data_IF_015839494646
#
_entry.id   IF_015839494646
#
_cell.length_a   1.000
_cell.length_b   1.000
_cell.length_c   1.000
_cell.angle_alpha   90.00
_cell.angle_beta   90.00
_cell.angle_gamma   90.00
#
_symmetry.space_group_name_H-M   'P 1'
#
loop_
_entity.id
_entity.type
_entity.pdbx_description
1 polymer ?
#
# COMPACT_ATOMS: atom_id res chain seq x y z
N UNK A 1 -14.12 66.70 -14.72
CA UNK A 1 -13.59 66.76 -13.97
C UNK A 1 -13.92 65.81 -12.47
N UNK A 2 -13.66 64.22 -12.67
CA UNK A 2 -14.22 63.53 -11.64
C UNK A 2 -13.03 62.65 -10.86
N UNK A 3 -12.69 63.42 -9.50
CA UNK A 3 -12.08 62.37 -8.80
C UNK A 3 -12.78 60.92 -8.22
N UNK A 4 -12.99 59.77 -8.72
CA UNK A 4 -12.85 58.71 -8.03
C UNK A 4 -11.45 58.02 -6.90
N UNK A 5 -12.15 57.92 -5.64
CA UNK A 5 -11.18 57.62 -4.46
C UNK A 5 -11.32 56.09 -4.71
N UNK A 6 -10.67 55.34 -5.11
CA UNK A 6 -10.72 53.99 -4.84
C UNK A 6 -10.32 53.58 -3.47
N UNK A 7 -11.40 53.22 -2.41
CA UNK A 7 -10.85 52.49 -1.26
C UNK A 7 -10.44 51.31 -1.01
N UNK A 8 -9.52 51.25 -0.77
CA UNK A 8 -8.99 49.70 -1.04
C UNK A 8 -8.47 49.11 0.29
N UNK A 9 -9.94 47.90 0.83
CA UNK A 9 -9.58 47.70 1.61
C UNK A 9 -8.60 46.26 2.05
N UNK A 10 -7.80 46.67 3.10
CA UNK A 10 -7.20 45.86 3.15
C UNK A 10 -7.65 44.64 4.36
N UNK A 11 -7.38 43.45 3.53
CA UNK A 11 -7.84 42.30 4.17
C UNK A 11 -7.16 42.39 5.04
N UNK A 12 -6.75 42.02 6.41
CA UNK A 12 -5.92 41.19 7.42
C UNK A 12 -6.37 39.72 7.98
N UNK A 13 -5.88 39.07 6.67
CA UNK A 13 -5.97 37.19 7.12
C UNK A 13 -5.13 37.16 7.98
N UNK A 14 -5.62 36.88 9.44
CA UNK A 14 -5.45 36.68 10.65
C UNK A 14 -4.71 35.03 10.42
N UNK A 15 -4.16 34.31 10.61
CA UNK A 15 -3.77 33.26 10.33
C UNK A 15 -3.23 32.98 11.92
N UNK A 16 -4.40 32.55 12.63
CA UNK A 16 -4.43 31.27 13.53
C UNK A 16 -3.27 30.49 13.80
N UNK A 17 -2.55 30.37 15.13
CA UNK A 17 -1.58 29.28 15.26
C UNK A 17 -2.10 28.24 15.20
N UNK A 18 -1.91 26.99 14.19
CA UNK A 18 -2.23 25.82 14.63
C UNK A 18 -1.97 25.48 15.92
N UNK A 19 -1.95 24.71 16.74
CA UNK A 19 -1.15 24.36 17.94
C UNK A 19 -0.47 23.19 17.32
N UNK A 20 0.70 23.56 17.16
CA UNK A 20 1.68 22.91 16.76
C UNK A 20 2.13 21.82 18.11
N UNK A 21 1.69 20.74 18.41
CA UNK A 21 2.07 19.68 19.30
C UNK A 21 3.39 19.17 18.65
N UNK A 22 4.45 19.79 20.00
CA UNK A 22 5.82 19.35 19.55
C UNK A 22 5.96 17.58 19.74
N UNK A 23 6.47 16.81 18.61
CA UNK A 23 6.83 16.18 17.83
C UNK A 23 8.05 15.39 19.28
N UNK A 24 8.00 14.71 19.64
CA UNK A 24 8.85 13.58 20.82
C UNK A 24 10.27 13.62 20.45
N UNK A 25 10.15 13.31 18.92
CA UNK A 25 11.55 13.11 18.33
C UNK A 25 11.52 14.06 17.57
N UNK A 26 12.68 14.28 16.66
CA UNK A 26 12.65 15.06 15.58
C UNK A 26 12.72 13.91 13.98
N UNK A 27 11.66 14.82 13.35
CA UNK A 27 11.43 14.22 12.28
C UNK A 27 12.75 13.76 11.19
N UNK A 28 12.60 12.16 10.45
CA UNK A 28 13.87 11.94 9.67
C UNK A 28 13.69 12.41 8.26
N UNK A 29 14.87 13.55 8.15
CA UNK A 29 15.04 14.07 6.91
C UNK A 29 14.59 14.10 5.87
N UNK A 30 15.03 12.43 5.93
CA UNK A 30 14.72 11.68 4.37
C UNK A 30 13.56 10.89 4.28
N UNK A 31 12.50 12.05 5.12
CA UNK A 31 11.39 10.95 5.50
C UNK A 31 10.18 11.85 4.95
N UNK A 32 8.95 11.54 4.39
CA UNK A 32 7.67 12.25 4.09
C UNK A 32 6.36 11.89 4.73
N UNK A 33 5.63 12.78 5.40
CA UNK A 33 4.92 12.53 6.04
C UNK A 33 3.23 11.72 5.39
N UNK A 34 3.21 10.73 6.49
CA UNK A 34 1.85 9.67 5.85
C UNK A 34 0.70 11.22 6.03
N UNK A 35 -0.29 10.76 4.65
CA UNK A 35 -1.82 11.68 5.09
C UNK A 35 -2.34 10.23 5.82
N UNK A 36 -2.70 10.83 7.03
CA UNK A 36 -3.15 10.31 8.30
C UNK A 36 -4.37 8.93 8.00
N UNK A 37 -3.88 7.69 8.10
CA UNK A 37 -4.36 6.80 7.81
C UNK A 37 -4.17 6.00 9.58
N UNK A 38 -4.27 6.74 10.69
CA UNK A 38 -4.21 5.82 11.93
C UNK A 38 -5.84 6.29 12.45
N UNK A 39 -6.37 5.19 13.06
CA UNK A 39 -7.34 5.28 13.71
C UNK A 39 -7.94 6.67 14.49
N UNK A 40 -9.11 7.06 14.11
CA UNK A 40 -9.12 8.54 14.64
C UNK A 40 -8.88 9.24 15.85
N UNK A 41 -8.88 8.07 17.07
CA UNK A 41 -8.62 7.96 18.06
C UNK A 41 -6.91 8.32 18.68
N UNK A 42 -6.11 8.18 17.68
CA UNK A 42 -4.86 8.07 17.71
C UNK A 42 -4.08 9.33 16.98
N UNK A 43 -4.98 10.48 15.93
CA UNK A 43 -4.07 10.83 15.36
C UNK A 43 -3.97 12.44 15.98
N UNK A 44 -3.98 12.56 17.31
CA UNK A 44 -3.92 13.80 17.73
C UNK A 44 -2.16 13.34 18.76
N UNK A 45 -1.86 12.04 18.89
CA UNK A 45 -0.81 11.34 19.49
C UNK A 45 0.40 11.20 19.10
N UNK A 46 0.21 10.81 17.36
CA UNK A 46 1.22 10.57 16.67
C UNK A 46 1.48 11.05 15.40
N UNK A 47 2.63 10.93 14.63
CA UNK A 47 2.51 11.16 13.13
C UNK A 47 3.57 10.18 13.00
N UNK A 48 3.14 10.15 11.55
CA UNK A 48 3.81 8.73 10.66
C UNK A 48 4.51 9.18 9.31
N UNK A 49 5.89 8.91 9.44
CA UNK A 49 6.42 8.79 8.31
C UNK A 49 6.96 8.12 7.27
N UNK A 50 7.04 8.19 6.36
CA UNK A 50 7.64 6.89 5.44
C UNK A 50 9.31 7.54 5.23
N UNK A 51 9.76 6.52 4.94
CA UNK A 51 11.54 6.67 3.82
C UNK A 51 11.98 5.50 3.57
N UNK A 52 12.35 5.75 2.13
CA UNK A 52 13.09 4.96 1.54
C UNK A 52 14.32 4.41 1.79
N UNK A 53 15.01 4.69 2.63
CA UNK A 53 15.96 4.76 3.52
C UNK A 53 15.47 3.39 4.39
N UNK A 54 17.05 2.52 4.61
CA UNK A 54 16.90 1.23 4.73
C UNK A 54 16.90 1.04 6.44
N UNK A 55 15.89 0.46 7.63
CA UNK A 55 15.49 0.74 9.02
C UNK A 55 16.76 0.57 9.99
N UNK A 56 18.18 -0.01 9.02
CA UNK A 56 19.23 0.33 9.74
C UNK A 56 19.77 1.87 9.97
N UNK A 57 19.62 2.43 8.93
CA UNK A 57 19.84 4.22 8.38
C UNK A 57 19.12 4.83 9.07
N UNK A 58 17.68 4.80 9.56
CA UNK A 58 16.84 5.15 10.33
C UNK A 58 17.42 5.23 11.46
N UNK A 59 17.64 4.35 11.90
CA UNK A 59 18.17 3.59 13.39
C UNK A 59 19.39 4.54 14.13
N UNK A 60 20.38 4.40 13.04
CA UNK A 60 21.63 4.91 13.17
C UNK A 60 21.10 6.36 13.77
N UNK A 61 20.36 7.49 12.69
CA UNK A 61 19.89 8.85 12.83
C UNK A 61 19.18 9.02 14.20
N UNK A 62 18.08 8.23 14.76
CA UNK A 62 17.73 8.33 15.83
C UNK A 62 18.46 7.76 17.06
N UNK A 63 19.39 6.83 16.77
CA UNK A 63 20.48 6.39 18.05
C UNK A 63 21.24 7.86 18.56
N UNK A 64 21.64 8.38 17.49
CA UNK A 64 22.61 9.56 17.69
C UNK A 64 21.85 11.00 18.12
N UNK A 65 20.30 11.08 17.86
CA UNK A 65 19.16 12.22 18.24
C UNK A 65 18.73 11.72 19.82
N UNK A 66 18.24 10.37 19.92
CA UNK A 66 17.25 9.96 20.75
C UNK A 66 18.32 9.11 22.33
N UNK A 67 19.30 8.64 21.61
CA UNK A 67 19.95 7.52 22.35
C UNK A 67 19.91 6.10 21.61
N UNK A 68 20.30 5.13 22.18
CA UNK A 68 19.99 3.80 21.84
C UNK A 68 18.62 3.39 22.15
N UNK A 69 18.53 2.86 20.46
CA UNK A 69 17.23 2.26 20.52
C UNK A 69 17.00 0.65 20.61
N UNK A 70 15.85 0.24 21.27
CA UNK A 70 15.62 -1.16 21.82
C UNK A 70 14.91 -2.01 20.76
N UNK A 71 15.29 -2.95 20.39
CA UNK A 71 14.71 -3.81 19.43
C UNK A 71 13.15 -4.75 19.88
N UNK A 72 12.44 -4.34 19.34
CA UNK A 72 10.93 -4.59 19.32
C UNK A 72 10.95 -6.57 19.81
N UNK A 73 10.58 -7.08 20.58
CA UNK A 73 9.75 -8.22 20.91
C UNK A 73 9.28 -9.02 20.02
N UNK A 74 9.82 -9.65 19.79
CA UNK A 74 9.23 -10.68 18.32
C UNK A 74 9.29 -10.31 16.88
N UNK A 75 10.17 -9.01 16.48
CA UNK A 75 10.06 -8.69 14.99
C UNK A 75 10.63 -7.34 15.12
N UNK A 76 11.18 -7.13 13.63
CA UNK A 76 11.27 -5.75 12.58
C UNK A 76 11.07 -4.60 13.13
N UNK A 77 11.38 -4.09 14.12
CA UNK A 77 11.17 -3.17 14.27
C UNK A 77 12.43 -2.23 15.75
N UNK A 78 12.48 -1.10 15.94
CA UNK A 78 12.93 -0.41 17.22
C UNK A 78 12.25 0.48 17.41
N UNK A 79 12.94 0.49 18.70
CA UNK A 79 11.46 1.57 19.39
C UNK A 79 12.96 2.19 20.52
N UNK A 80 12.15 3.81 20.66
CA UNK A 80 12.97 4.57 21.79
C UNK A 80 11.74 5.01 22.27
N UNK A 81 11.62 4.97 24.00
CA UNK A 81 10.64 5.34 25.09
C UNK A 81 11.34 6.49 25.53
N UNK A 82 10.80 8.00 25.32
CA UNK A 82 11.45 8.86 25.80
C UNK A 82 10.38 9.64 26.90
N UNK A 83 9.50 9.37 26.98
CA UNK A 83 8.35 10.07 28.13
C UNK A 83 7.23 8.80 28.34
N UNK A 84 7.27 8.64 29.33
CA UNK A 84 6.15 7.55 30.43
C UNK A 84 4.71 8.54 30.58
N UNK A 85 3.86 7.88 30.43
CA UNK A 85 2.50 8.68 30.64
C UNK A 85 1.72 8.43 31.83
N UNK A 86 1.34 8.77 32.80
CA UNK A 86 0.42 8.09 33.69
C UNK A 86 -0.66 8.07 32.64
N UNK A 87 -1.73 6.65 32.95
CA UNK A 87 -2.63 6.50 32.74
C UNK A 87 -3.75 6.87 33.68
N UNK A 88 -4.49 7.68 33.64
CA UNK A 88 -5.47 7.89 34.61
C UNK A 88 -6.64 6.32 33.86
N UNK A 89 -7.72 6.30 34.78
CA UNK A 89 -8.16 4.78 34.90
C UNK A 89 -8.82 4.76 33.80
N UNK A 90 -9.79 5.78 33.25
CA UNK A 90 -10.30 6.20 31.74
C UNK A 90 -9.98 6.64 30.84
N UNK A 91 -9.07 6.74 30.20
CA UNK A 91 -7.65 7.42 29.30
C UNK A 91 -7.40 5.93 28.47
N UNK A 92 -7.92 5.50 27.60
CA UNK A 92 -7.66 3.59 27.23
C UNK A 92 -6.65 4.15 26.11
N UNK A 93 -6.62 5.37 24.89
CA UNK A 93 -6.77 5.72 24.08
C UNK A 93 -4.70 6.29 24.32
N UNK A 94 -5.14 7.21 25.29
CA UNK A 94 -3.36 7.80 25.26
C UNK A 94 -2.59 6.73 25.45
N UNK A 95 -1.76 6.88 24.97
CA UNK A 95 -0.35 5.73 24.84
C UNK A 95 0.80 6.06 26.54
N UNK A 96 0.65 4.70 27.08
CA UNK A 96 1.62 5.35 28.18
C UNK A 96 2.91 5.26 28.07
N UNK A 97 3.66 5.17 26.87
CA UNK A 97 5.22 5.46 26.19
C UNK A 97 4.97 6.26 24.93
N UNK A 98 5.25 7.46 25.49
CA UNK A 98 5.74 8.25 24.35
C UNK A 98 6.91 8.49 23.69
N UNK A 99 7.31 8.53 22.51
CA UNK A 99 8.87 7.91 21.64
C UNK A 99 8.69 7.97 20.03
N UNK A 100 9.70 7.20 19.92
CA UNK A 100 10.04 6.87 18.80
C UNK A 100 9.95 5.40 18.19
N UNK A 101 9.01 5.02 17.11
CA UNK A 101 8.79 3.59 16.58
C UNK A 101 9.30 3.28 15.26
N UNK A 102 10.29 3.02 14.79
CA UNK A 102 10.33 2.48 13.05
C UNK A 102 10.46 0.81 12.98
N UNK A 103 9.66 0.61 11.76
CA UNK A 103 9.59 -0.77 11.62
C UNK A 103 9.75 -1.06 10.29
N UNK A 104 9.68 -1.98 9.87
CA UNK A 104 10.08 -2.67 7.90
C UNK A 104 9.05 -3.89 8.36
N UNK A 105 8.30 -3.58 6.62
CA UNK A 105 7.01 -5.47 6.37
C UNK A 105 8.19 -6.04 5.97
N UNK A 106 9.34 -6.35 6.00
CA UNK A 106 10.38 -7.47 5.43
C UNK A 106 10.17 -8.54 6.48
N UNK A 107 9.61 -9.88 6.17
CA UNK A 107 9.62 -10.81 6.70
C UNK A 107 11.50 -11.34 6.32
N UNK A 108 11.55 -12.23 7.54
CA UNK A 108 12.98 -12.86 8.23
C UNK A 108 12.78 -14.17 6.93
N UNK A 109 13.37 -14.05 5.84
CA UNK A 109 13.31 -14.87 4.69
C UNK A 109 13.08 -15.88 5.52
N UNK A 110 12.41 -16.76 5.67
CA UNK A 110 11.95 -18.45 6.25
C UNK A 110 11.00 -19.03 4.45
N UNK A 111 12.09 -19.32 3.57
CA UNK A 111 11.99 -20.22 2.47
C UNK A 111 10.70 -20.28 2.21
N UNK A 112 9.42 -19.97 2.14
CA UNK A 112 8.51 -20.18 1.74
C UNK A 112 7.83 -18.82 0.41
N UNK A 113 8.98 -19.68 -0.78
CA UNK A 113 9.00 -19.09 -2.08
C UNK A 113 7.22 -18.61 -2.78
N UNK A 114 6.45 -19.23 -1.98
CA UNK A 114 5.31 -19.88 -2.69
C UNK A 114 4.37 -18.41 -2.25
N UNK A 115 4.59 -17.70 -1.04
CA UNK A 115 4.59 -16.42 -1.34
C UNK A 115 4.23 -15.37 -2.00
N UNK A 116 5.45 -15.28 -2.71
CA UNK A 116 6.39 -14.50 -3.30
C UNK A 116 5.33 -14.52 -5.06
N UNK A 117 5.17 -15.81 -5.68
CA UNK A 117 4.81 -16.18 -6.65
C UNK A 117 3.11 -15.80 -6.85
N UNK A 118 2.36 -16.00 -5.89
CA UNK A 118 0.91 -15.28 -6.07
C UNK A 118 0.67 -14.07 -5.24
N UNK A 119 1.58 -13.09 -5.27
CA UNK A 119 1.10 -11.53 -5.11
C UNK A 119 0.54 -10.87 -6.07
N UNK A 120 -0.63 -10.12 -5.98
CA UNK A 120 -1.27 -9.62 -6.88
C UNK A 120 -0.41 -8.27 -7.82
N UNK A 121 0.91 -8.62 -7.34
CA UNK A 121 1.92 -7.51 -7.94
C UNK A 121 2.34 -8.24 -9.18
N UNK A 122 1.97 -9.45 -9.33
CA UNK A 122 2.89 -10.31 -10.07
C UNK A 122 1.99 -11.00 -10.88
N UNK A 123 1.30 -11.19 -10.40
CA UNK A 123 -0.65 -11.78 -11.33
C UNK A 123 -0.58 -11.41 -12.72
N UNK A 124 -0.59 -10.32 -13.01
CA UNK A 124 -0.69 -10.36 -14.70
C UNK A 124 -0.10 -10.94 -15.61
N UNK A 125 1.86 -10.54 -15.02
CA UNK A 125 2.96 -11.21 -15.90
C UNK A 125 2.70 -13.09 -15.39
N UNK A 126 2.58 -13.63 -14.25
CA UNK A 126 2.48 -14.83 -14.63
C UNK A 126 1.12 -15.30 -15.67
N UNK A 127 0.08 -15.08 -15.74
CA UNK A 127 -1.01 -14.84 -17.01
C UNK A 127 -0.10 -14.98 -18.16
N UNK A 128 0.39 -13.63 -18.83
CA UNK A 128 1.38 -13.71 -19.56
C UNK A 128 2.38 -14.23 -20.02
N UNK A 129 3.45 -14.98 -18.87
CA UNK A 129 4.18 -15.98 -18.98
C UNK A 129 3.32 -17.44 -19.53
N UNK A 130 2.20 -17.49 -18.99
CA UNK A 130 1.42 -19.08 -19.51
C UNK A 130 0.97 -18.61 -21.15
N UNK A 131 1.59 -17.44 -22.14
CA UNK A 131 1.18 -17.41 -23.46
C UNK A 131 2.00 -17.90 -23.90
N UNK A 132 1.94 -18.75 -25.53
CA UNK A 132 3.05 -19.28 -25.78
C UNK A 132 4.08 -18.53 -26.54
N UNK A 133 3.84 -17.28 -27.03
CA UNK A 133 4.77 -16.29 -27.77
C UNK A 133 5.42 -15.08 -26.98
N UNK A 134 5.28 -14.77 -25.64
CA UNK A 134 5.80 -13.84 -24.80
C UNK A 134 6.96 -14.14 -23.95
N UNK A 135 6.50 -14.76 -23.05
CA UNK A 135 7.85 -15.07 -22.14
C UNK A 135 7.43 -16.47 -20.89
N UNK A 136 8.74 -17.02 -20.50
CA UNK A 136 8.42 -18.22 -20.19
C UNK A 136 8.31 -17.93 -18.28
N UNK A 137 7.88 -19.36 -18.10
CA UNK A 137 7.83 -19.43 -16.57
C UNK A 137 8.93 -18.60 -15.81
N UNK A 138 10.53 -19.00 -15.89
CA UNK A 138 11.60 -18.23 -15.84
C UNK A 138 11.30 -17.03 -15.92
N UNK A 139 11.41 -16.25 -17.49
CA UNK A 139 11.53 -15.11 -17.01
C UNK A 139 10.43 -14.55 -16.08
N UNK A 140 8.86 -14.87 -15.49
CA UNK A 140 8.35 -14.37 -14.43
C UNK A 140 9.07 -14.59 -13.26
N UNK A 141 9.48 -15.85 -12.95
CA UNK A 141 9.93 -16.16 -11.48
C UNK A 141 11.49 -14.82 -11.47
N UNK A 142 12.51 -14.45 -12.45
CA UNK A 142 13.64 -13.51 -12.60
C UNK A 142 12.68 -12.30 -12.42
N UNK A 143 11.54 -11.89 -12.75
CA UNK A 143 10.99 -10.50 -12.36
C UNK A 143 10.42 -10.36 -11.06
N UNK A 144 9.89 -11.66 -10.60
CA UNK A 144 9.16 -11.68 -9.05
C UNK A 144 10.61 -11.54 -8.07
N UNK A 145 11.58 -12.51 -8.17
CA UNK A 145 12.67 -11.89 -7.29
C UNK A 145 13.39 -10.45 -7.52
N UNK A 146 13.44 -9.98 -8.89
CA UNK A 146 13.94 -8.52 -9.11
C UNK A 146 12.94 -7.72 -8.17
N UNK A 147 11.30 -7.41 -8.30
CA UNK A 147 11.07 -6.61 -7.56
C UNK A 147 10.23 -7.35 -6.07
N UNK A 148 10.69 -8.35 -5.37
CA UNK A 148 10.63 -8.99 -4.15
C UNK A 148 9.91 -7.81 -2.90
N UNK A 149 11.33 -6.86 -3.12
CA UNK A 149 10.72 -5.50 -1.97
C UNK A 149 9.38 -5.17 -1.78
N UNK A 150 8.62 -4.84 -3.33
CA UNK A 150 7.84 -4.17 -3.32
C UNK A 150 6.24 -4.91 -2.19
N UNK A 151 6.48 -6.05 -2.09
CA UNK A 151 5.59 -7.07 -1.42
C UNK A 151 5.48 -6.66 0.05
N UNK A 152 7.19 -6.28 0.74
CA UNK A 152 7.44 -5.29 1.85
C UNK A 152 7.42 -4.04 1.94
N UNK A 153 6.90 -3.12 1.21
CA UNK A 153 7.05 -2.09 1.33
C UNK A 153 6.20 -1.63 1.32
N UNK A 154 5.90 0.25 2.35
CA UNK A 154 4.91 0.92 2.83
C UNK A 154 4.82 1.52 1.74
N UNK A 155 3.42 2.30 1.21
CA UNK A 155 2.48 3.10 -0.02
C UNK A 155 1.49 3.81 0.45
N UNK A 156 1.70 5.47 0.38
CA UNK A 156 0.85 6.24 0.77
C UNK A 156 -0.85 5.63 -0.38
N UNK A 157 -1.63 6.19 1.03
CA UNK A 157 -2.82 6.09 0.27
C UNK A 157 -2.83 6.94 -1.29
N UNK A 158 -3.93 6.76 -1.55
CA UNK A 158 -4.05 7.53 -3.26
C UNK A 158 -5.70 7.97 -2.95
N UNK A 159 -6.28 8.95 -3.63
CA UNK A 159 -6.86 9.49 -3.76
C UNK A 159 -8.38 8.19 -4.35
N UNK A 160 -7.88 7.19 -5.02
CA UNK A 160 -8.59 6.13 -5.75
C UNK A 160 -9.64 4.96 -4.06
N UNK A 161 -10.51 4.55 -4.46
CA UNK A 161 -11.15 3.84 -3.81
C UNK A 161 -11.45 2.34 -4.95
N UNK A 162 -11.75 1.26 -4.21
CA UNK A 162 -12.01 0.14 -4.56
C UNK A 162 -13.74 -0.37 -4.41
N UNK A 163 -13.94 -0.87 -4.84
CA UNK A 163 -15.48 -1.53 -4.83
C UNK A 163 -16.36 -1.75 -3.54
N UNK A 164 -15.41 -1.90 -2.77
CA UNK A 164 -16.22 -1.49 -1.15
C UNK A 164 -15.67 -0.32 -0.89
N UNK A 165 -15.34 0.60 -1.26
CA UNK A 165 -14.88 1.75 -1.26
C UNK A 165 -14.08 1.65 0.32
N UNK A 166 -13.02 1.35 0.09
CA UNK A 166 -12.24 1.43 0.98
C UNK A 166 -11.07 1.88 -0.21
N UNK A 167 -10.18 2.86 0.62
CA UNK A 167 -8.74 3.35 -0.02
C UNK A 167 -8.20 2.71 -0.58
N UNK A 168 -7.30 2.69 -1.80
CA UNK A 168 -6.60 1.98 -2.68
C UNK A 168 -4.96 2.36 -2.34
N UNK A 169 -4.22 2.01 -1.98
CA UNK A 169 -2.86 2.58 -1.79
C UNK A 169 -2.58 3.29 -2.89
N UNK A 170 -1.22 4.13 -3.04
CA UNK A 170 -0.80 4.31 -4.22
C UNK A 170 -0.66 3.29 -5.43
N UNK A 171 0.40 2.01 -4.71
CA UNK A 171 0.59 1.26 -6.17
C UNK A 171 -0.61 0.60 -6.41
N UNK A 172 -1.65 -0.01 -5.64
CA UNK A 172 -2.80 -0.22 -6.03
C UNK A 172 -3.21 0.65 -7.07
N UNK A 173 -3.57 1.27 -6.70
CA UNK A 173 -4.29 2.20 -7.99
C UNK A 173 -3.65 2.64 -9.43
N UNK A 174 -2.54 2.46 -9.50
CA UNK A 174 -1.61 2.13 -10.71
C UNK A 174 -2.02 1.05 -11.17
N UNK A 175 -1.63 0.13 -10.57
CA UNK A 175 -1.97 -1.57 -11.10
C UNK A 175 -3.37 -1.34 -11.86
N UNK A 176 -4.45 -0.88 -10.43
CA UNK A 176 -5.81 -0.99 -11.01
C UNK A 176 -5.93 -0.10 -12.83
N UNK A 177 -5.31 1.35 -12.34
CA UNK A 177 -5.23 2.33 -13.39
C UNK A 177 -4.83 0.89 -15.08
N UNK A 178 -3.61 0.51 -14.81
CA UNK A 178 -2.75 -0.22 -16.03
C UNK A 178 -3.70 -1.22 -16.49
N UNK A 179 -4.34 -1.94 -15.35
CA UNK A 179 -5.73 -3.08 -15.97
C UNK A 179 -6.62 -2.55 -16.74
N UNK A 180 -7.35 -1.19 -16.27
CA UNK A 180 -8.42 -0.80 -17.00
C UNK A 180 -7.80 -0.07 -18.87
N UNK A 181 -6.43 0.40 -18.79
CA UNK A 181 -6.06 0.32 -20.27
C UNK A 181 -5.67 -0.84 -20.76
N UNK A 182 -5.29 -1.64 -20.36
CA UNK A 182 -4.30 -3.04 -20.81
C UNK A 182 -5.74 -3.67 -20.47
N UNK A 183 -6.82 -4.19 -21.54
CA UNK A 183 -7.43 -5.49 -20.78
C UNK A 183 -6.95 -6.78 -21.65
N UNK A 184 -7.30 -7.87 -20.45
CA UNK A 184 -6.27 -8.68 -21.14
C UNK A 184 -6.06 -9.64 -19.46
N UNK A 185 -5.61 -8.94 -18.60
CA UNK A 185 -5.94 -9.28 -16.94
C UNK A 185 -7.86 -10.25 -16.97
N UNK A 186 -7.30 -11.51 -16.49
CA UNK A 186 -8.27 -11.94 -15.98
C UNK A 186 -8.95 -11.31 -14.67
N UNK A 187 -9.84 -10.41 -14.67
CA UNK A 187 -10.78 -9.93 -14.12
C UNK A 187 -11.20 -10.92 -13.19
N UNK A 188 -11.26 -11.28 -12.16
CA UNK A 188 -12.27 -12.24 -11.89
C UNK A 188 -13.61 -11.50 -11.96
N UNK A 189 -14.06 -11.30 -13.11
CA UNK A 189 -15.53 -10.63 -13.69
C UNK A 189 -15.99 -10.86 -11.98
N UNK A 190 -17.30 -10.24 -11.75
CA UNK A 190 -18.44 -10.65 -10.75
C UNK A 190 -19.08 -11.64 -11.57
N UNK A 191 -18.75 -11.79 -12.67
CA UNK A 191 -19.77 -12.73 -13.39
C UNK A 191 -18.74 -14.58 -13.50
N UNK A 192 -17.51 -14.32 -13.32
CA UNK A 192 -16.90 -15.51 -12.77
C UNK A 192 -17.72 -16.20 -11.38
N UNK A 193 -17.54 -15.35 -10.61
CA UNK A 193 -17.99 -15.66 -9.19
C UNK A 193 -19.00 -15.72 -9.28
N UNK A 194 -19.92 -15.41 -9.80
CA UNK A 194 -21.73 -15.00 -9.81
C UNK A 194 -21.92 -16.68 -11.02
N UNK A 195 -21.23 -17.06 -11.68
CA UNK A 195 -21.15 -18.35 -12.58
C UNK A 195 -20.94 -19.94 -11.89
N UNK A 196 -19.47 -19.19 -11.28
CA UNK A 196 -19.28 -20.35 -10.07
C UNK A 196 -20.65 -21.04 -9.22
N UNK A 197 -21.48 -19.39 -8.60
CA UNK A 197 -22.32 -19.68 -7.90
C UNK A 197 -23.92 -20.49 -8.44
N UNK A 198 -23.76 -20.28 -9.59
CA UNK A 198 -25.39 -20.50 -10.32
C UNK A 198 -24.96 -21.56 -10.48
N UNK A 199 -23.26 -22.26 -11.27
CA UNK A 199 -22.91 -23.81 -11.43
C UNK A 199 -23.11 -24.41 -10.10
N UNK A 200 -23.52 -24.10 -8.82
CA UNK A 200 -23.08 -24.85 -7.98
C UNK A 200 -24.80 -24.71 -7.08
N UNK A 201 -25.45 -23.99 -7.42
CA UNK A 201 -27.01 -24.03 -7.33
C UNK A 201 -27.84 -24.95 -8.57
N UNK A 202 -27.25 -24.85 -10.03
CA UNK A 202 -27.88 -25.65 -10.91
C UNK A 202 -27.48 -27.34 -10.45
N UNK A 203 -26.24 -27.98 -10.03
CA UNK A 203 -25.78 -28.89 -9.51
C UNK A 203 -26.28 -29.48 -8.26
N UNK A 204 -26.75 -28.50 -6.86
CA UNK A 204 -27.81 -28.92 -6.50
C UNK A 204 -29.09 -29.29 -6.88
N UNK A 205 -29.83 -28.20 -7.46
CA UNK A 205 -31.46 -28.64 -8.33
C UNK A 205 -31.01 -30.10 -9.08
N UNK A 206 -30.28 -30.56 -9.27
CA UNK A 206 -30.55 -32.13 -9.94
C UNK A 206 -29.83 -31.67 -11.67
N UNK A 207 -29.52 -30.54 -11.93
CA UNK A 207 -29.85 -30.09 -13.82
C UNK A 207 -28.18 -29.76 -14.37
N UNK A 208 -27.71 -31.48 -14.35
CA UNK A 208 -26.35 -31.34 -14.31
C UNK A 208 -26.27 -30.94 -15.80
N UNK A 209 -26.92 -31.00 -16.78
CA UNK A 209 -26.69 -30.75 -18.05
C UNK A 209 -26.65 -29.37 -18.42
N UNK A 210 -27.60 -28.74 -17.42
CA UNK A 210 -27.50 -26.76 -17.43
C UNK A 210 -26.35 -26.65 -17.05
N UNK A 211 -25.30 -27.11 -16.13
CA UNK A 211 -24.22 -27.00 -15.10
C UNK A 211 -22.85 -27.33 -15.99
N UNK A 212 -23.07 -28.24 -17.20
CA UNK A 212 -21.97 -28.67 -18.14
C UNK A 212 -22.59 -27.81 -19.15
N UNK A 213 -23.26 -27.28 -19.55
CA UNK A 213 -23.42 -26.00 -20.14
C UNK A 213 -22.82 -24.86 -20.41
N UNK A 214 -22.75 -24.63 -19.14
CA UNK A 214 -22.46 -23.48 -18.02
C UNK A 214 -21.15 -23.18 -18.35
N UNK A 215 -20.25 -24.62 -18.18
CA UNK A 215 -19.14 -24.68 -17.24
C UNK A 215 -18.43 -24.71 -19.03
N UNK A 216 -18.98 -25.08 -20.51
CA UNK A 216 -18.59 -25.11 -21.38
C UNK A 216 -18.95 -23.95 -21.67
N UNK A 217 -19.58 -22.88 -21.52
CA UNK A 217 -20.08 -21.49 -21.81
C UNK A 217 -18.95 -20.59 -21.27
N UNK A 218 -18.53 -20.97 -20.07
CA UNK A 218 -17.55 -20.80 -19.37
C UNK A 218 -15.93 -21.12 -19.36
N UNK A 219 -15.81 -22.23 -20.25
CA UNK A 219 -14.92 -22.25 -21.01
C UNK A 219 -14.73 -21.53 -22.54
N UNK A 220 -15.29 -21.59 -22.92
CA UNK A 220 -15.58 -20.71 -24.50
C UNK A 220 -15.48 -19.16 -24.20
N UNK A 221 -16.17 -18.52 -23.20
CA UNK A 221 -15.99 -17.19 -22.78
C UNK A 221 -15.86 -16.92 -21.96
N UNK A 222 -15.10 -17.95 -21.56
CA UNK A 222 -13.68 -17.28 -20.18
C UNK A 222 -13.18 -16.21 -21.58
N UNK A 223 -12.68 -15.06 -21.23
CA UNK A 223 -11.91 -13.93 -21.07
C UNK A 223 -10.49 -14.71 -21.94
N UNK A 224 -10.60 -15.68 -23.00
CA UNK A 224 -9.57 -16.11 -23.43
C UNK A 224 -8.86 -14.55 -23.82
N UNK A 225 -7.75 -14.60 -22.69
CA UNK A 225 -6.97 -13.37 -22.66
C UNK A 225 -6.92 -12.86 -23.59
N UNK A 226 -8.07 -11.59 -24.10
CA UNK A 226 -7.70 -10.70 -24.67
C UNK A 226 -6.08 -10.25 -24.91
N UNK A 227 -5.81 -10.89 -26.08
CA UNK A 227 -4.43 -11.25 -26.96
C UNK A 227 -3.42 -10.03 -26.34
N UNK A 228 -2.92 -10.24 -24.98
CA UNK A 228 -1.88 -9.22 -24.77
C UNK A 228 -1.42 -8.68 -25.59
N UNK A 229 -0.92 -7.35 -26.16
CA UNK A 229 -0.29 -6.79 -27.02
C UNK A 229 1.00 -7.16 -26.16
N UNK A 230 2.32 -7.63 -27.37
CA UNK A 230 3.36 -8.34 -27.09
C UNK A 230 3.90 -6.95 -26.76
N UNK A 231 3.84 -5.65 -26.37
CA UNK A 231 4.42 -4.95 -25.59
C UNK A 231 4.20 -4.71 -24.14
N UNK A 232 2.86 -5.88 -24.20
CA UNK A 232 2.02 -5.53 -21.70
C UNK A 232 3.49 -6.57 -21.16
N UNK A 233 4.03 -7.20 -21.62
CA UNK A 233 5.18 -7.01 -20.21
C UNK A 233 5.97 -6.75 -19.79
N UNK A 234 6.89 -5.49 -21.15
CA UNK A 234 7.55 -4.74 -21.13
C UNK A 234 7.01 -3.05 -20.33
N UNK A 235 5.78 -3.39 -21.25
CA UNK A 235 5.18 -1.81 -20.09
C UNK A 235 4.72 -2.37 -19.03
N UNK A 236 4.13 -3.14 -17.97
CA UNK A 236 3.99 -3.95 -16.93
C UNK A 236 5.10 -3.60 -16.05
N UNK A 237 6.87 -4.22 -17.05
CA UNK A 237 7.52 -3.74 -16.04
C UNK A 237 7.88 -2.65 -15.61
N UNK A 238 7.67 -1.51 -16.55
CA UNK A 238 8.05 -0.33 -16.99
C UNK A 238 7.12 -0.05 -15.30
N UNK A 239 6.06 -0.18 -14.97
CA UNK A 239 5.14 0.48 -13.62
C UNK A 239 5.77 -0.08 -12.91
N UNK A 240 6.16 -1.27 -12.60
CA UNK A 240 6.94 -2.23 -11.40
C UNK A 240 7.93 -0.86 -10.39
N UNK A 241 8.90 -1.10 -11.88
CA UNK A 241 10.01 -0.13 -11.89
C UNK A 241 9.57 1.47 -10.96
N UNK A 242 8.40 2.04 -11.76
CA UNK A 242 7.83 3.09 -11.72
C UNK A 242 7.31 3.16 -10.14
N UNK A 243 6.67 2.02 -9.50
CA UNK A 243 6.31 1.87 -8.43
C UNK A 243 7.68 1.87 -7.38
N UNK A 244 8.79 0.81 -7.63
CA UNK A 244 9.68 0.30 -6.96
C UNK A 244 10.41 2.07 -6.63
N UNK A 245 10.78 2.65 -7.88
CA UNK A 245 11.58 3.72 -7.35
C UNK A 245 10.77 5.07 -6.53
N UNK A 246 9.60 5.10 -7.22
CA UNK A 246 8.93 6.51 -6.73
C UNK A 246 8.10 6.15 -5.51
N UNK A 247 7.31 5.14 -5.11
CA UNK A 247 5.87 5.41 -4.17
C UNK A 247 6.43 3.88 -3.39
N UNK A 248 7.56 2.95 -3.24
CA UNK A 248 7.84 2.12 -2.31
C UNK A 248 8.64 2.54 -1.01
N UNK A 249 8.26 2.64 -0.13
CA UNK A 249 9.06 2.93 1.47
C UNK A 249 9.76 1.77 1.94
N UNK A 250 10.73 1.60 2.52
CA UNK A 250 11.42 0.61 2.79
C UNK A 250 11.09 0.45 4.39
N UNK A 251 10.72 1.91 5.12
CA UNK A 251 10.52 2.17 6.91
C UNK A 251 9.37 2.88 7.05
N UNK A 252 8.48 2.57 8.22
CA UNK A 252 7.69 3.77 8.46
C UNK A 252 8.25 3.73 9.97
N UNK A 253 7.80 5.05 10.23
CA UNK A 253 8.69 5.89 11.55
C UNK A 253 6.81 6.62 12.37
N UNK A 254 6.86 6.04 13.34
CA UNK A 254 6.06 6.29 14.00
C UNK A 254 6.60 7.73 14.88
N UNK A 255 6.08 8.72 15.36
CA UNK A 255 7.02 9.47 16.45
C UNK A 255 5.54 10.17 17.32
N UNK A 256 5.70 9.94 18.49
CA UNK A 256 4.54 10.32 19.24
C UNK A 256 4.40 11.99 19.37
N UNK A 257 3.17 12.90 19.05
CA UNK A 257 3.45 14.00 20.03
C UNK A 257 3.58 13.76 21.50
N UNK A 258 3.99 15.30 21.95
CA UNK A 258 4.00 15.61 23.64
C UNK A 258 2.64 16.63 23.56
N UNK A 259 1.65 15.88 24.51
CA UNK A 259 1.33 17.04 25.39
C UNK A 259 1.54 17.86 26.41
#
# INVERSE_FOLDING_TARGET
>A
MKKSIILMSFFVLIILPAASYALMAPVYPESVPAPHEMSENLKDYLQIFYSKDSIEKVKKFYDSKTGKMEELAGKKGYKKILKKVDRGIYDTHEPSQLGVIINTNIKKTGKDKSSLYGHDFFRYLEVLSAQPDEKSRKDYEEVCERFESLIYSYFMPSGKKDNRNRTLNTAEAMIAEFKKENPGFMEKSDSAEQMAKKMQELMQQGKMAEAIALSRQMKENAPGAAKADKSSWDKYIKLLEHIAEKHAYKTMITIHTGK
#
